data_IF_998584048583
#
_entry.id   IF_998584048583
#
_cell.length_a   1.000
_cell.length_b   1.000
_cell.length_c   1.000
_cell.angle_alpha   90.00
_cell.angle_beta   90.00
_cell.angle_gamma   90.00
#
_symmetry.space_group_name_H-M   'P 1'
#
loop_
_entity.id
_entity.type
_entity.pdbx_description
1 polymer ?
#
# COMPACT_ATOMS: atom_id res chain seq x y z
N UNK A 1 10.48 17.15 6.73
CA UNK A 1 9.46 17.02 5.39
C UNK A 1 9.80 15.28 4.68
N UNK A 2 9.08 14.21 5.30
CA UNK A 2 9.68 12.76 4.90
C UNK A 2 8.98 12.32 3.55
N UNK A 3 10.03 11.75 3.02
CA UNK A 3 10.13 11.16 1.59
C UNK A 3 10.07 9.56 1.28
N UNK A 4 9.35 8.96 0.68
CA UNK A 4 9.98 7.41 0.62
C UNK A 4 9.20 7.22 -1.17
N UNK A 5 9.93 6.96 -1.90
CA UNK A 5 9.51 6.24 -2.86
C UNK A 5 10.01 4.87 -2.96
N UNK A 6 9.31 3.79 -3.44
CA UNK A 6 9.35 2.59 -3.62
C UNK A 6 9.53 1.84 -2.18
N UNK A 7 9.40 2.26 -1.21
CA UNK A 7 9.72 1.84 -0.07
C UNK A 7 8.44 1.10 0.70
N UNK A 8 7.66 1.98 1.05
CA UNK A 8 6.33 2.01 1.63
C UNK A 8 5.53 0.61 1.79
N UNK A 9 5.67 -0.24 0.34
CA UNK A 9 5.30 -1.32 0.09
C UNK A 9 5.89 -2.03 1.22
N UNK A 10 7.16 -2.35 1.34
CA UNK A 10 7.92 -3.45 1.96
C UNK A 10 7.51 -3.66 3.56
N UNK A 11 7.01 -2.39 4.40
CA UNK A 11 7.04 -1.86 5.58
C UNK A 11 5.62 -2.91 6.37
N UNK A 12 6.17 -4.15 6.89
CA UNK A 12 4.35 -4.93 7.98
C UNK A 12 3.48 -3.45 8.56
N UNK A 13 4.36 -3.33 9.29
CA UNK A 13 3.55 -2.53 10.40
C UNK A 13 3.64 -0.85 10.04
N UNK A 14 2.12 -0.62 8.64
CA UNK A 14 1.75 0.55 8.55
C UNK A 14 1.06 1.38 9.39
N UNK A 15 0.36 1.06 10.16
CA UNK A 15 -0.23 1.99 11.59
C UNK A 15 0.98 2.20 12.29
N UNK A 16 2.32 1.58 13.01
CA UNK A 16 3.23 2.31 13.49
C UNK A 16 4.02 3.31 12.91
N UNK A 17 4.17 2.36 11.55
CA UNK A 17 5.16 3.60 10.70
C UNK A 17 4.23 5.14 10.67
N UNK A 18 3.20 5.48 10.02
CA UNK A 18 2.46 6.33 10.14
C UNK A 18 2.14 7.12 11.56
N UNK A 19 1.97 6.92 12.49
CA UNK A 19 1.80 7.17 13.58
C UNK A 19 3.39 7.84 14.36
N UNK A 20 4.60 7.40 13.84
CA UNK A 20 5.51 7.71 13.93
C UNK A 20 5.92 8.92 12.97
N UNK A 21 5.63 9.12 12.10
CA UNK A 21 5.65 9.83 10.82
C UNK A 21 5.14 11.32 11.28
N UNK A 22 3.72 10.70 11.94
CA UNK A 22 2.82 12.11 12.73
C UNK A 22 3.93 12.83 13.56
N UNK A 23 4.45 11.86 14.54
CA UNK A 23 5.33 12.29 15.41
C UNK A 23 6.79 12.77 15.29
N UNK A 24 7.22 12.74 14.34
CA UNK A 24 8.39 13.13 13.62
C UNK A 24 8.01 14.86 12.59
N UNK A 25 6.81 14.83 12.37
CA UNK A 25 6.53 15.98 11.74
C UNK A 25 5.63 17.09 12.14
N UNK A 26 6.54 18.16 12.42
CA UNK A 26 5.35 19.77 13.17
C UNK A 26 4.66 19.76 12.33
N UNK A 27 3.96 20.37 12.84
CA UNK A 27 2.43 20.87 12.03
C UNK A 27 3.01 21.76 10.83
N UNK A 28 2.03 21.58 9.70
CA UNK A 28 2.67 21.90 8.14
C UNK A 28 3.25 21.37 7.71
N UNK A 29 4.23 20.58 7.89
CA UNK A 29 5.39 19.66 7.25
C UNK A 29 4.38 18.79 6.44
N UNK A 30 5.85 18.02 5.51
CA UNK A 30 5.39 17.71 4.25
C UNK A 30 5.54 16.20 4.16
N UNK A 31 5.20 15.76 3.45
CA UNK A 31 5.08 13.93 2.95
C UNK A 31 4.77 13.83 1.66
N UNK A 32 5.86 13.03 1.21
CA UNK A 32 5.76 12.85 -0.06
C UNK A 32 6.16 10.83 -0.18
N UNK A 33 5.47 10.72 -0.93
CA UNK A 33 5.09 8.63 -1.04
C UNK A 33 4.78 8.54 -2.23
N UNK A 34 5.82 7.39 -2.94
CA UNK A 34 5.58 6.85 -4.07
C UNK A 34 5.54 5.67 -3.70
N UNK A 35 4.47 4.98 -4.11
CA UNK A 35 4.30 3.72 -4.07
C UNK A 35 3.82 2.25 -5.14
N UNK A 36 4.48 1.28 -4.95
CA UNK A 36 4.06 -0.03 -6.08
C UNK A 36 2.98 -0.68 -5.46
N UNK A 37 2.08 -1.06 -5.97
CA UNK A 37 0.92 -2.26 -6.04
C UNK A 37 1.08 -3.22 -6.58
N UNK A 38 1.85 -3.54 -7.70
CA UNK A 38 2.27 -4.67 -8.28
C UNK A 38 2.68 -6.00 -7.60
N UNK A 39 2.86 -6.99 -8.37
CA UNK A 39 3.19 -8.38 -7.66
C UNK A 39 4.46 -8.28 -7.88
N UNK A 40 5.35 -7.47 -8.09
CA UNK A 40 7.10 -7.66 -8.47
C UNK A 40 7.37 -8.99 -8.56
N UNK A 41 6.91 -9.45 -9.74
CA UNK A 41 7.13 -10.77 -10.56
C UNK A 41 6.78 -11.90 -9.90
N UNK A 42 6.20 -12.08 -8.46
CA UNK A 42 5.64 -13.31 -7.71
C UNK A 42 4.37 -13.73 -8.27
N UNK A 43 4.47 -12.99 -9.09
CA UNK A 43 2.78 -14.17 -9.70
C UNK A 43 2.95 -13.30 -11.34
N UNK A 44 2.46 -14.22 -12.43
CA UNK A 44 2.59 -14.23 -13.77
C UNK A 44 1.64 -13.12 -14.22
N UNK A 45 0.69 -12.88 -13.33
CA UNK A 45 -0.40 -11.29 -13.43
C UNK A 45 0.05 -9.97 -12.25
N UNK A 46 0.27 -9.01 -12.82
CA UNK A 46 0.40 -7.62 -12.40
C UNK A 46 0.48 -7.67 -10.91
N UNK A 47 -1.23 -8.34 -10.47
CA UNK A 47 -2.03 -7.99 -9.56
C UNK A 47 -2.55 -9.46 -8.93
N UNK A 48 -1.59 -10.32 -9.40
CA UNK A 48 -1.93 -11.56 -8.94
C UNK A 48 -1.95 -11.74 -7.55
N UNK A 49 -0.58 -11.55 -6.65
CA UNK A 49 -0.74 -11.16 -5.32
C UNK A 49 -1.76 -11.34 -4.47
N UNK A 50 -3.16 -10.70 -4.87
CA UNK A 50 -3.86 -10.54 -4.46
C UNK A 50 -4.97 -12.20 -4.19
N UNK A 51 -4.50 -12.72 -5.09
CA UNK A 51 -5.14 -13.97 -5.10
C UNK A 51 -4.38 -15.03 -4.05
N UNK A 52 -3.59 -14.52 -3.22
CA UNK A 52 -2.79 -15.49 -3.02
C UNK A 52 -3.22 -15.45 -1.22
N UNK A 53 -3.41 -16.78 -0.99
CA UNK A 53 -4.45 -17.20 0.38
C UNK A 53 -2.85 -16.33 1.26
N UNK A 54 -3.24 -15.88 2.78
CA UNK A 54 -1.96 -16.06 3.59
C UNK A 54 -1.59 -17.21 3.77
N UNK A 55 -1.52 -18.54 4.63
CA UNK A 55 -0.73 -19.56 4.86
C UNK A 55 -0.08 -19.80 3.45
N UNK A 56 -0.57 -19.08 2.46
CA UNK A 56 -0.07 -19.26 0.95
C UNK A 56 1.28 -18.30 0.95
N UNK A 57 0.82 -17.28 1.09
CA UNK A 57 2.22 -15.80 1.29
C UNK A 57 3.12 -15.82 2.71
N UNK A 58 2.47 -16.56 3.86
CA UNK A 58 3.18 -17.04 4.90
C UNK A 58 4.47 -18.12 4.26
N UNK A 59 4.31 -19.02 3.79
CA UNK A 59 5.07 -19.81 2.80
C UNK A 59 6.28 -18.99 2.14
N UNK A 60 5.80 -18.41 1.34
CA UNK A 60 6.46 -17.70 0.19
C UNK A 60 7.36 -16.18 0.92
N UNK A 61 6.73 -15.78 2.07
CA UNK A 61 8.00 -15.42 3.19
C UNK A 61 8.89 -15.51 3.82
N UNK A 62 8.50 -16.55 4.25
CA UNK A 62 9.11 -17.58 5.48
C UNK A 62 9.48 -16.43 6.32
N UNK A 63 10.68 -16.51 6.80
CA UNK A 63 11.14 -15.52 7.94
C UNK A 63 11.65 -14.10 7.20
N UNK A 64 11.39 -13.54 6.20
CA UNK A 64 12.16 -12.38 5.70
C UNK A 64 11.23 -11.65 5.80
N UNK A 65 11.00 -10.92 6.94
CA UNK A 65 9.82 -9.64 6.95
C UNK A 65 9.79 -8.21 5.90
N UNK A 66 11.01 -7.60 5.31
CA UNK A 66 11.84 -6.82 4.76
C UNK A 66 11.80 -6.74 3.14
N UNK A 67 11.82 -8.00 3.00
CA UNK A 67 11.91 -8.23 1.44
C UNK A 67 10.87 -8.41 0.60
N UNK A 68 10.02 -8.43 0.96
CA UNK A 68 8.73 -8.54 0.05
C UNK A 68 7.40 -7.61 0.30
N UNK A 69 6.65 -7.24 -0.56
CA UNK A 69 5.29 -6.19 -0.21
C UNK A 69 4.45 -6.58 0.76
N UNK A 70 4.01 -5.63 1.62
CA UNK A 70 3.16 -5.94 2.54
C UNK A 70 1.43 -6.34 2.18
N UNK A 71 1.44 -5.88 0.51
CA UNK A 71 -0.11 -6.09 0.34
C UNK A 71 -0.77 -5.61 0.78
N UNK A 72 -1.06 -3.79 1.18
CA UNK A 72 -1.70 -2.95 1.48
C UNK A 72 -1.72 -2.34 0.42
N UNK A 73 -3.28 -2.41 -0.13
CA UNK A 73 -4.24 -1.77 -0.87
C UNK A 73 -4.02 0.27 -1.05
N UNK A 74 -4.21 0.47 -1.89
CA UNK A 74 -3.96 2.13 -1.85
C UNK A 74 -5.81 2.53 -1.03
N UNK A 75 -6.26 2.45 -0.72
CA UNK A 75 -7.19 2.86 0.18
C UNK A 75 -6.65 2.73 1.49
N UNK A 76 -5.93 1.65 2.06
CA UNK A 76 -5.54 1.66 3.41
C UNK A 76 -4.38 2.28 3.35
N UNK A 77 -3.65 3.00 2.58
CA UNK A 77 -2.86 4.33 3.03
C UNK A 77 -3.46 5.28 2.89
N UNK A 78 -4.50 5.60 2.26
CA UNK A 78 -5.51 6.68 2.03
C UNK A 78 -6.57 6.67 3.71
N UNK A 79 -6.65 5.71 4.39
CA UNK A 79 -7.36 5.68 5.48
C UNK A 79 -6.41 5.81 6.46
N UNK A 80 -5.00 5.36 6.46
CA UNK A 80 -3.98 5.95 7.84
C UNK A 80 -3.68 6.94 7.54
N UNK A 81 -3.57 7.65 6.71
CA UNK A 81 -3.29 9.28 6.32
C UNK A 81 -4.29 10.06 7.16
N UNK A 82 -5.45 9.82 6.75
CA UNK A 82 -6.52 10.54 7.34
C UNK A 82 -6.61 9.80 9.06
N UNK A 83 -6.63 9.21 9.33
CA UNK A 83 -6.76 8.36 10.76
C UNK A 83 -5.74 9.26 11.63
N UNK A 84 -4.35 9.49 11.24
CA UNK A 84 -3.45 9.96 11.86
C UNK A 84 -3.20 11.64 11.58
N UNK A 85 -4.93 12.36 11.41
CA UNK A 85 -4.97 13.87 10.99
C UNK A 85 -4.17 14.20 9.48
N UNK A 86 -3.37 13.91 8.95
CA UNK A 86 -2.75 13.99 7.81
C UNK A 86 -4.04 14.47 6.30
N UNK A 87 -3.32 15.31 6.61
CA UNK A 87 -3.99 16.12 5.11
C UNK A 87 -3.60 16.16 3.46
N UNK A 88 -4.17 14.95 2.44
CA UNK A 88 -3.58 14.81 1.23
C UNK A 88 -3.77 16.00 0.69
N UNK A 89 -3.02 16.39 -0.14
CA UNK A 89 -2.53 17.42 -1.21
C UNK A 89 -2.72 17.11 -2.38
N UNK A 90 -2.26 15.69 -2.67
CA UNK A 90 -1.74 15.47 -3.74
C UNK A 90 -1.92 13.91 -3.96
N UNK A 91 -2.89 13.18 -4.80
CA UNK A 91 -2.89 11.52 -5.01
C UNK A 91 -3.13 11.31 -6.52
N UNK A 92 -1.99 11.00 -6.93
CA UNK A 92 -1.95 10.77 -8.53
C UNK A 92 -1.85 9.22 -8.93
N UNK A 93 -2.53 8.28 -9.35
CA UNK A 93 -2.78 6.81 -9.55
C UNK A 93 -2.30 6.58 -11.12
N UNK A 94 -1.45 5.55 -10.89
CA UNK A 94 -1.72 4.35 -12.32
C UNK A 94 -2.31 3.77 -12.11
N UNK A 95 -3.28 3.75 -13.19
CA UNK A 95 -4.27 2.57 -13.19
C UNK A 95 -3.89 1.79 -14.34
N UNK A 96 -3.68 0.14 -14.27
CA UNK A 96 -4.10 -1.08 -15.21
C UNK A 96 -5.30 -1.80 -15.31
N UNK A 97 -5.59 -2.79 -16.37
CA UNK A 97 -6.40 -3.15 -16.19
C UNK A 97 -6.32 -4.67 -15.51
N UNK A 98 -7.65 -5.04 -14.39
CA UNK A 98 -7.03 -5.67 -13.62
C UNK A 98 -7.17 -7.49 -14.11
N UNK A 99 -6.50 -8.06 -13.96
CA UNK A 99 -6.10 -9.33 -15.14
C UNK A 99 -6.21 -10.37 -13.32
N UNK A 100 -6.66 -10.03 -12.53
CA UNK A 100 -8.09 -10.84 -11.58
C UNK A 100 -9.32 -10.44 -11.07
N UNK A 101 -10.10 -11.52 -11.55
CA UNK A 101 -11.46 -11.16 -10.77
C UNK A 101 -11.55 -11.20 -9.31
N UNK A 102 -12.53 -10.20 -9.15
CA UNK A 102 -13.06 -10.38 -7.76
C UNK A 102 -13.46 -11.47 -6.98
N UNK A 103 -14.12 -12.79 -7.33
CA UNK A 103 -14.24 -13.87 -7.11
C UNK A 103 -13.15 -14.97 -6.90
N UNK A 104 -11.59 -14.74 -7.63
CA UNK A 104 -10.61 -15.05 -7.48
C UNK A 104 -9.91 -14.94 -6.39
N UNK A 105 -9.80 -13.39 -5.95
CA UNK A 105 -9.40 -12.97 -4.32
C UNK A 105 -9.52 -14.04 -3.30
N UNK A 106 -8.09 -13.84 -2.72
CA UNK A 106 -8.32 -14.37 -1.25
C UNK A 106 -9.16 -13.98 -0.38
N UNK A 107 -9.20 -14.79 1.35
CA UNK A 107 -10.69 -14.32 1.49
C UNK A 107 -10.09 -12.46 2.11
N UNK A 108 -8.78 -12.05 2.77
CA UNK A 108 -8.30 -10.84 3.56
C UNK A 108 -9.22 -10.21 2.30
N UNK A 109 -9.04 -10.03 0.59
CA UNK A 109 -9.22 -9.04 -0.04
C UNK A 109 -10.42 -8.95 -1.41
N UNK A 110 -11.17 -9.91 0.00
CA UNK A 110 -12.92 -10.05 -1.17
C UNK A 110 -13.80 -8.67 -1.07
N UNK A 111 -13.54 -7.81 0.08
CA UNK A 111 -13.73 -6.68 0.75
C UNK A 111 -13.49 -5.63 0.18
N UNK A 112 -12.36 -5.83 -0.60
CA UNK A 112 -11.33 -4.47 -1.72
C UNK A 112 -11.95 -3.62 -2.42
N UNK A 113 -11.97 -2.57 -2.29
CA UNK A 113 -12.42 -1.46 -3.03
C UNK A 113 -11.87 -1.84 -4.53
N UNK A 114 -12.97 -1.66 -5.56
CA UNK A 114 -13.03 -1.70 -6.97
C UNK A 114 -11.82 -1.69 -7.49
N UNK A 115 -11.80 0.17 -6.86
CA UNK A 115 -10.58 0.71 -7.37
C UNK A 115 -9.15 0.31 -7.40
N UNK A 116 -9.24 -0.28 -6.06
CA UNK A 116 -7.54 -0.47 -5.84
C UNK A 116 -7.24 -1.88 -6.75
N UNK A 117 -8.16 -2.55 -6.93
CA UNK A 117 -7.74 -3.82 -8.00
C UNK A 117 -7.60 -3.45 -9.45
N UNK A 118 -7.77 -2.00 -9.98
CA UNK A 118 -6.91 -1.59 -10.85
C UNK A 118 -5.73 -0.18 -10.44
N UNK A 119 -5.02 -0.29 -9.62
CA UNK A 119 -4.20 0.92 -8.64
C UNK A 119 -2.79 0.16 -8.92
N UNK A 120 -1.93 -0.06 -9.73
CA UNK A 120 -0.79 -0.43 -10.32
C UNK A 120 0.20 0.32 -8.84
N UNK A 121 -0.08 1.50 -9.22
CA UNK A 121 1.22 2.37 -8.19
C UNK A 121 0.31 3.89 -7.96
N UNK A 122 0.78 4.49 -7.14
CA UNK A 122 0.15 6.30 -6.25
C UNK A 122 1.73 6.56 -6.09
N UNK A 123 1.43 7.97 -6.27
CA UNK A 123 2.08 9.25 -5.36
C UNK A 123 1.21 9.45 -5.16
N UNK A 124 1.16 9.99 -3.64
CA UNK A 124 0.39 10.49 -2.64
C UNK A 124 1.77 11.42 -1.96
N UNK A 125 1.05 12.79 -1.76
CA UNK A 125 1.28 14.32 -0.51
C UNK A 125 0.60 14.58 0.24
N UNK A 126 1.16 14.62 1.84
CA UNK A 126 0.31 15.06 2.70
C UNK A 126 0.93 16.05 3.35
N UNK A 127 0.29 16.21 3.71
CA UNK A 127 0.51 17.86 5.41
C UNK A 127 0.32 17.05 6.63
N UNK A 128 1.10 17.11 7.64
CA UNK A 128 0.36 17.54 8.84
C UNK A 128 -0.47 18.64 9.34
N UNK A 129 -1.31 18.15 9.90
CA UNK A 129 -2.34 19.70 10.51
C UNK A 129 -1.97 19.48 12.33
#
# INVERSE_FOLDING_TARGET
MILSQAVLEHGDDLESTYAAMHLWLRAGGVMSHGIDFKSHNLSNKWNGIWTCPDWKWKLIRGNRPFFLINRAPHSTHLALLRRYGFKVICDLTVKRESEVRRCDLAAPFKTMDKNDLTISSSYIMSVNK
#
